data_IF_691404573327
#
_entry.id   IF_691404573327
#
_cell.length_a   1.000
_cell.length_b   1.000
_cell.length_c   1.000
_cell.angle_alpha   90.00
_cell.angle_beta   90.00
_cell.angle_gamma   90.00
#
_symmetry.space_group_name_H-M   'P 1'
#
loop_
_entity.id
_entity.type
_entity.pdbx_description
1 polymer ?
#
# COMPACT_ATOMS: atom_id res chain seq x y z
N UNK A 1 -52.40 -12.79 60.93
CA UNK A 1 -50.64 -13.82 61.40
C UNK A 1 -50.24 -14.11 59.76
N UNK A 2 -49.26 -13.44 59.29
CA UNK A 2 -49.19 -13.33 58.10
C UNK A 2 -48.31 -14.72 57.16
N UNK A 3 -49.54 -15.35 56.51
CA UNK A 3 -49.11 -16.60 55.97
C UNK A 3 -48.48 -15.59 54.37
N UNK A 4 -47.78 -15.25 54.48
CA UNK A 4 -46.48 -14.92 52.96
C UNK A 4 -46.32 -16.55 52.10
N UNK A 5 -47.14 -16.59 50.91
CA UNK A 5 -47.13 -17.68 50.59
C UNK A 5 -45.54 -17.94 50.05
N UNK A 6 -45.77 -19.27 50.43
CA UNK A 6 -44.16 -19.54 49.36
C UNK A 6 -44.34 -19.11 47.98
N UNK A 7 -45.22 -19.00 47.08
CA UNK A 7 -45.75 -18.66 45.77
C UNK A 7 -44.86 -16.73 45.74
N UNK A 8 -44.78 -16.49 46.57
CA UNK A 8 -44.34 -14.89 46.40
C UNK A 8 -42.70 -14.70 46.55
N UNK A 9 -42.19 -15.81 47.52
CA UNK A 9 -40.83 -15.71 47.27
C UNK A 9 -40.21 -16.46 46.33
N UNK A 10 -41.19 -17.18 45.59
CA UNK A 10 -40.69 -17.91 44.59
C UNK A 10 -40.44 -17.27 43.34
N UNK A 11 -41.38 -16.42 43.30
CA UNK A 11 -41.90 -15.22 42.36
C UNK A 11 -40.82 -13.73 42.44
N UNK A 12 -40.43 -13.47 43.36
CA UNK A 12 -39.06 -12.63 43.65
C UNK A 12 -37.62 -13.07 43.57
N UNK A 13 -37.58 -14.61 43.86
CA UNK A 13 -36.43 -14.93 43.17
C UNK A 13 -36.09 -15.05 41.81
N UNK A 14 -37.34 -15.62 41.24
CA UNK A 14 -37.32 -15.66 39.59
C UNK A 14 -37.21 -14.14 38.66
N UNK A 15 -37.87 -13.25 39.62
CA UNK A 15 -37.55 -12.10 38.67
C UNK A 15 -36.36 -11.33 38.50
N UNK A 16 -35.46 -11.35 40.06
CA UNK A 16 -34.46 -11.52 40.54
C UNK A 16 -33.18 -11.65 39.64
N UNK A 17 -33.89 -13.10 39.72
CA UNK A 17 -32.28 -13.88 38.41
C UNK A 17 -32.78 -13.30 36.74
N UNK A 18 -34.08 -12.94 36.61
CA UNK A 18 -33.96 -12.87 35.32
C UNK A 18 -33.79 -11.10 34.89
N UNK A 19 -33.66 -10.45 35.56
CA UNK A 19 -33.16 -9.25 35.85
C UNK A 19 -31.81 -9.22 35.69
N UNK A 20 -31.01 -9.99 36.53
CA UNK A 20 -29.41 -10.48 36.88
C UNK A 20 -29.15 -11.33 35.45
N UNK A 21 -29.89 -11.63 34.87
CA UNK A 21 -29.30 -12.48 33.02
C UNK A 21 -30.25 -11.24 32.18
N UNK A 22 -30.89 -10.52 32.11
CA UNK A 22 -30.85 -9.11 31.41
C UNK A 22 -29.72 -8.33 31.53
N UNK A 23 -29.17 -7.88 32.43
CA UNK A 23 -28.14 -7.47 32.79
C UNK A 23 -26.72 -8.01 31.84
N UNK A 24 -26.64 -8.77 32.43
CA UNK A 24 -25.21 -9.88 32.27
C UNK A 24 -25.40 -10.10 30.40
N UNK A 25 -26.58 -10.29 29.70
CA UNK A 25 -26.60 -10.32 28.24
C UNK A 25 -26.82 -8.91 27.85
N UNK A 26 -27.32 -7.64 28.57
CA UNK A 26 -26.39 -6.38 28.00
C UNK A 26 -25.40 -6.18 28.26
N UNK A 27 -24.79 -6.33 28.87
CA UNK A 27 -23.03 -6.26 29.07
C UNK A 27 -22.22 -7.71 28.38
N UNK A 28 -22.60 -8.15 27.42
CA UNK A 28 -22.25 -8.98 26.96
C UNK A 28 -22.12 -8.71 25.46
N UNK A 29 -23.37 -8.30 24.88
CA UNK A 29 -23.48 -7.56 23.97
C UNK A 29 -22.70 -6.15 23.38
N UNK A 30 -23.25 -5.16 24.68
CA UNK A 30 -22.13 -4.46 24.56
C UNK A 30 -20.33 -4.31 24.21
N UNK A 31 -19.70 -5.55 25.30
CA UNK A 31 -18.56 -5.93 25.22
C UNK A 31 -18.12 -6.68 23.60
N UNK A 32 -19.46 -7.19 23.06
CA UNK A 32 -18.89 -7.86 21.94
C UNK A 32 -18.85 -6.95 20.89
N UNK A 33 -19.70 -5.64 20.40
CA UNK A 33 -19.89 -4.79 19.81
C UNK A 33 -18.66 -4.01 20.39
N UNK A 34 -18.05 -3.37 21.22
CA UNK A 34 -16.83 -2.98 21.33
C UNK A 34 -15.48 -3.46 20.61
N UNK A 35 -15.46 -5.12 20.69
CA UNK A 35 -14.46 -5.71 20.53
C UNK A 35 -14.45 -5.57 18.65
N UNK A 36 -15.51 -5.94 18.14
CA UNK A 36 -15.68 -5.61 16.64
C UNK A 36 -15.36 -4.47 16.18
N UNK A 37 -15.89 -3.11 17.21
CA UNK A 37 -15.35 -1.84 16.30
C UNK A 37 -13.84 -1.45 16.63
N UNK A 38 -13.59 -2.41 17.70
CA UNK A 38 -12.08 -2.55 17.95
C UNK A 38 -11.11 -3.06 16.90
N UNK A 39 -11.80 -4.24 16.24
CA UNK A 39 -10.75 -5.33 15.25
C UNK A 39 -11.30 -4.55 14.30
N UNK A 40 -12.23 -3.70 13.89
CA UNK A 40 -12.42 -2.63 12.48
C UNK A 40 -10.97 -2.07 12.92
N UNK A 41 -10.84 -0.70 13.56
CA UNK A 41 -9.94 -0.07 13.41
C UNK A 41 -8.81 -0.50 13.63
N UNK A 42 -8.42 -1.77 14.15
CA UNK A 42 -7.33 -2.89 14.19
C UNK A 42 -6.89 -3.22 12.99
N UNK A 43 -7.55 -3.24 12.08
CA UNK A 43 -7.47 -3.96 10.59
C UNK A 43 -7.36 -2.14 9.76
N UNK A 44 -7.95 -1.50 10.20
CA UNK A 44 -7.69 -0.17 9.46
C UNK A 44 -6.28 0.23 9.79
N UNK A 45 -5.97 0.41 10.79
CA UNK A 45 -4.65 0.72 11.59
C UNK A 45 -3.45 -0.02 10.56
N UNK A 46 -3.75 -1.22 10.51
CA UNK A 46 -3.04 -2.27 9.81
C UNK A 46 -2.43 -2.42 8.37
N UNK A 47 -3.96 -1.74 7.52
CA UNK A 47 -3.81 -1.62 6.54
C UNK A 47 -3.29 -0.19 6.16
N UNK A 48 -3.22 1.19 7.08
CA UNK A 48 -2.37 2.09 6.67
C UNK A 48 -1.16 1.97 7.15
N UNK A 49 -0.85 1.10 8.00
CA UNK A 49 0.80 1.23 7.98
C UNK A 49 1.28 0.08 6.78
N UNK A 50 0.74 -0.85 6.64
CA UNK A 50 1.10 -1.32 5.58
C UNK A 50 1.16 -0.94 3.78
N UNK A 51 0.34 0.51 3.95
CA UNK A 51 -0.06 1.60 2.78
C UNK A 51 1.84 2.17 2.79
N UNK A 52 1.77 3.12 4.29
CA UNK A 52 3.11 3.51 4.28
C UNK A 52 3.89 2.75 3.81
N UNK A 53 4.50 1.87 4.75
CA UNK A 53 5.69 0.51 4.39
C UNK A 53 5.76 0.30 2.39
N UNK A 54 4.62 0.28 2.34
CA UNK A 54 4.85 0.09 0.21
C UNK A 54 5.19 1.18 -0.57
N UNK A 55 4.71 2.23 0.26
CA UNK A 55 5.01 3.92 -0.24
C UNK A 55 6.48 4.10 0.31
N UNK A 56 7.34 4.00 1.48
CA UNK A 56 8.78 4.35 1.45
C UNK A 56 9.85 3.19 0.99
N UNK A 57 9.21 1.94 1.36
CA UNK A 57 9.95 0.74 0.12
C UNK A 57 10.00 1.31 -1.09
N UNK A 58 8.68 1.77 -1.88
CA UNK A 58 8.65 2.07 -3.53
C UNK A 58 9.30 3.34 -3.70
N UNK A 59 9.13 4.45 -2.93
CA UNK A 59 10.14 5.93 -2.86
C UNK A 59 11.92 5.26 -3.08
N UNK A 60 12.41 4.40 -1.44
CA UNK A 60 14.02 4.02 -1.74
C UNK A 60 14.03 3.22 -2.92
N UNK A 61 13.24 2.27 -3.01
CA UNK A 61 14.08 1.55 -4.51
C UNK A 61 13.94 2.21 -6.06
N UNK A 62 13.27 3.16 -6.09
CA UNK A 62 13.19 4.40 -6.83
C UNK A 62 14.41 4.94 -6.34
N UNK A 63 14.78 5.66 -5.61
CA UNK A 63 15.66 6.36 -5.67
C UNK A 63 17.40 5.83 -5.83
N UNK A 64 17.23 4.31 -5.37
CA UNK A 64 18.43 4.03 -5.84
C UNK A 64 18.46 3.63 -7.09
N UNK A 65 17.52 3.46 -7.96
CA UNK A 65 16.99 3.04 -9.30
C UNK A 65 17.78 4.16 -10.09
N UNK A 66 17.52 5.08 -9.67
CA UNK A 66 17.45 6.51 -10.66
C UNK A 66 18.64 7.03 -10.33
N UNK A 67 19.44 6.82 -9.12
CA UNK A 67 20.91 7.09 -8.77
C UNK A 67 21.79 6.34 -9.45
N UNK A 68 21.46 5.15 -9.93
CA UNK A 68 22.83 4.85 -10.61
C UNK A 68 22.69 5.34 -11.97
N UNK A 69 21.79 5.43 -12.95
CA UNK A 69 21.98 5.82 -14.14
C UNK A 69 22.86 7.29 -14.23
N UNK A 70 22.06 8.21 -13.10
CA UNK A 70 22.39 9.51 -13.08
C UNK A 70 24.28 9.90 -12.25
N UNK A 71 24.14 8.57 -11.67
CA UNK A 71 25.94 8.45 -11.14
C UNK A 71 26.67 8.49 -12.54
N UNK A 72 26.58 7.57 -13.25
CA UNK A 72 26.97 7.03 -14.50
C UNK A 72 27.35 8.02 -15.70
N UNK A 73 25.94 8.73 -15.63
CA UNK A 73 25.96 9.96 -16.52
C UNK A 73 27.10 11.25 -16.07
N UNK A 74 26.95 11.44 -14.85
CA UNK A 74 27.91 12.42 -14.29
C UNK A 74 29.78 11.86 -14.08
N UNK A 75 29.99 10.77 -14.08
CA UNK A 75 30.69 9.89 -14.20
C UNK A 75 31.72 10.23 -15.59
N UNK A 76 30.78 9.86 -16.68
CA UNK A 76 30.79 9.86 -18.10
C UNK A 76 31.08 11.42 -18.73
N UNK A 77 30.28 12.43 -18.15
CA UNK A 77 30.85 13.61 -18.10
C UNK A 77 32.08 14.28 -17.52
N UNK A 78 32.29 13.58 -16.48
CA UNK A 78 33.98 14.06 -15.85
C UNK A 78 35.18 13.48 -16.48
N UNK A 79 34.82 12.09 -17.33
CA UNK A 79 35.97 11.87 -17.88
C UNK A 79 35.84 12.78 -18.82
N UNK A 80 34.62 13.11 -20.01
CA UNK A 80 35.05 14.03 -21.43
C UNK A 80 35.29 15.21 -20.75
N UNK A 81 35.20 16.04 -19.59
CA UNK A 81 35.93 16.99 -18.96
C UNK A 81 37.31 16.68 -18.89
N UNK A 82 38.15 15.92 -19.29
CA UNK A 82 39.57 15.54 -19.22
C UNK A 82 40.03 15.38 -20.61
N UNK A 83 39.02 14.52 -21.97
CA UNK A 83 39.65 14.19 -22.89
C UNK A 83 38.20 14.28 -23.50
N UNK A 84 37.86 15.77 -24.36
CA UNK A 84 36.96 16.09 -24.65
C UNK A 84 36.28 15.66 -26.17
N UNK A 85 37.76 15.16 -26.78
CA UNK A 85 37.89 14.59 -28.62
C UNK A 85 38.28 13.44 -28.71
N UNK A 86 38.52 12.35 -27.41
CA UNK A 86 39.61 11.38 -27.12
C UNK A 86 38.62 10.06 -28.19
N UNK A 87 39.41 9.47 -28.17
CA UNK A 87 39.23 7.94 -28.78
C UNK A 87 37.77 7.64 -28.49
N UNK A 88 37.33 7.23 -27.34
CA UNK A 88 36.26 7.14 -26.38
C UNK A 88 35.39 7.77 -26.60
N UNK A 89 35.36 8.76 -27.26
CA UNK A 89 34.04 10.08 -27.37
C UNK A 89 32.93 9.83 -27.63
N UNK A 90 32.92 9.48 -28.97
CA UNK A 90 31.13 8.54 -29.08
C UNK A 90 30.55 7.32 -28.12
N UNK A 91 31.62 6.51 -27.73
CA UNK A 91 31.51 5.26 -26.82
C UNK A 91 31.06 6.05 -25.44
N UNK A 92 31.21 7.26 -25.00
CA UNK A 92 31.03 7.86 -23.70
C UNK A 92 29.71 8.69 -24.65
N UNK A 93 29.47 9.24 -25.29
CA UNK A 93 28.03 9.90 -25.61
C UNK A 93 27.18 8.90 -25.51
N UNK A 94 26.98 7.88 -26.32
CA UNK A 94 26.33 6.58 -26.08
C UNK A 94 25.72 6.46 -24.80
N UNK A 95 27.01 5.80 -23.93
CA UNK A 95 26.30 5.61 -22.33
C UNK A 95 25.63 6.84 -21.77
N UNK A 96 26.01 7.83 -21.91
CA UNK A 96 25.47 9.27 -21.25
C UNK A 96 23.94 9.20 -21.76
N UNK A 97 23.50 8.94 -23.26
CA UNK A 97 22.08 8.57 -24.19
C UNK A 97 21.70 7.65 -23.34
N UNK A 98 22.10 6.32 -23.33
CA UNK A 98 21.25 5.02 -22.42
C UNK A 98 20.94 4.97 -21.32
N UNK A 99 21.69 5.80 -20.54
CA UNK A 99 21.66 6.04 -18.89
C UNK A 99 20.49 7.34 -18.49
N UNK A 100 20.27 8.16 -20.17
CA UNK A 100 19.32 9.24 -19.76
C UNK A 100 17.85 8.79 -20.14
N UNK A 101 18.33 7.66 -21.16
CA UNK A 101 16.90 6.84 -21.46
C UNK A 101 16.35 6.08 -20.51
N UNK A 102 17.50 5.29 -19.58
CA UNK A 102 16.67 4.38 -18.57
C UNK A 102 16.21 5.14 -17.61
N UNK A 103 16.90 6.58 -17.19
CA UNK A 103 15.98 7.56 -15.97
C UNK A 103 15.06 7.85 -16.32
N UNK A 104 15.02 8.41 -17.82
CA UNK A 104 13.32 8.24 -18.27
C UNK A 104 12.20 7.61 -18.37
N UNK A 105 12.61 6.37 -18.82
CA UNK A 105 12.16 4.89 -18.74
C UNK A 105 11.34 4.65 -16.85
N UNK A 106 12.38 4.79 -16.24
CA UNK A 106 11.86 4.60 -14.52
C UNK A 106 10.76 5.65 -14.11
N UNK A 107 10.91 7.16 -14.81
CA UNK A 107 10.08 8.18 -14.13
C UNK A 107 9.08 7.97 -14.85
N UNK A 108 8.93 7.37 -15.85
CA UNK A 108 7.30 7.08 -16.65
C UNK A 108 6.95 5.80 -16.24
N UNK A 109 7.10 4.65 -15.59
CA UNK A 109 7.16 3.51 -14.80
C UNK A 109 6.91 3.91 -13.51
N UNK A 110 7.14 4.88 -12.98
CA UNK A 110 6.38 5.58 -11.57
C UNK A 110 5.49 6.53 -11.75
N UNK A 111 4.89 7.43 -12.95
CA UNK A 111 4.01 7.86 -13.03
C UNK A 111 2.70 6.67 -13.65
N UNK A 112 3.14 6.02 -14.12
CA UNK A 112 2.19 4.50 -14.60
C UNK A 112 1.87 3.89 -13.24
N UNK A 113 2.26 3.96 -12.22
CA UNK A 113 2.36 3.07 -11.51
C UNK A 113 1.22 3.81 -10.29
N UNK A 114 1.45 5.32 -10.65
CA UNK A 114 0.67 6.64 -9.64
C UNK A 114 -0.71 6.24 -10.73
N UNK A 115 -0.98 6.35 -11.86
CA UNK A 115 -2.19 6.29 -12.30
C UNK A 115 -3.17 5.06 -12.42
N UNK A 116 -2.16 3.60 -11.87
CA UNK A 116 -3.25 2.67 -11.47
C UNK A 116 -3.67 2.68 -9.85
N UNK A 117 -2.47 3.39 -9.53
CA UNK A 117 -3.01 3.12 -7.52
C UNK A 117 -4.25 4.36 -7.28
N UNK A 118 -3.94 5.35 -8.31
CA UNK A 118 -5.24 6.44 -8.34
C UNK A 118 -6.73 5.69 -9.07
N UNK A 119 -6.72 4.55 -9.23
CA UNK A 119 -7.79 4.23 -10.10
C UNK A 119 -7.75 4.55 -11.33
N UNK A 120 -7.23 5.47 -11.87
CA UNK A 120 -7.32 6.23 -13.11
C UNK A 120 -6.87 4.90 -14.09
N UNK A 121 -7.44 4.57 -15.44
CA UNK A 121 -7.17 3.62 -16.13
C UNK A 121 -5.88 4.32 -17.19
N UNK A 122 -5.16 3.65 -17.23
CA UNK A 122 -4.06 3.90 -18.48
C UNK A 122 -4.63 3.84 -19.70
N UNK A 123 -4.10 4.88 -20.68
CA UNK A 123 -4.88 5.43 -21.95
C UNK A 123 -4.08 4.10 -23.02
N UNK A 124 -5.46 3.06 -23.58
CA UNK A 124 -4.47 1.79 -23.57
C UNK A 124 -5.02 2.37 -25.20
N UNK A 125 -4.22 2.68 -26.20
CA UNK A 125 -4.30 2.03 -27.79
C UNK A 125 -4.25 0.84 -28.56
N UNK A 126 -5.59 0.18 -28.15
CA UNK A 126 -5.41 -1.03 -28.83
C UNK A 126 -5.71 -1.41 -30.10
N UNK A 127 -5.07 -2.04 -30.66
CA UNK A 127 -5.05 -2.25 -32.50
C UNK A 127 -5.07 -4.00 -32.56
N UNK A 128 -5.39 -4.04 -33.75
CA UNK A 128 -4.99 -5.39 -34.05
C UNK A 128 -3.37 -5.61 -34.58
N UNK A 129 -2.74 -6.38 -34.32
CA UNK A 129 -1.69 -6.60 -34.19
C UNK A 129 -1.59 -7.91 -34.60
N UNK A 130 -0.59 -8.99 -35.92
CA UNK A 130 0.25 -10.19 -35.49
C UNK A 130 0.84 -10.35 -34.39
N UNK A 131 0.40 -11.23 -33.45
CA UNK A 131 1.49 -11.21 -32.68
C UNK A 131 3.07 -11.62 -33.18
N UNK A 132 3.23 -12.26 -34.49
CA UNK A 132 4.12 -13.13 -34.49
C UNK A 132 5.00 -11.50 -34.86
N UNK A 133 4.30 -10.66 -35.44
CA UNK A 133 5.37 -9.84 -35.67
C UNK A 133 5.95 -8.54 -34.87
N UNK A 134 5.33 -8.88 -33.34
CA UNK A 134 5.62 -7.88 -32.10
C UNK A 134 6.69 -8.54 -31.24
N UNK A 135 7.14 -9.99 -31.80
CA UNK A 135 8.06 -10.82 -31.22
C UNK A 135 9.41 -10.42 -31.96
N UNK A 136 10.53 -9.89 -31.21
CA UNK A 136 11.48 -9.62 -32.21
C UNK A 136 12.75 -10.97 -31.23
#
# INVERSE_FOLDING_TARGET
MKLFSHNTARKLFKYQRDSARSERDSARIERDSARSECNVLRQDVARMEKNESLRENFVTTLTHDLRNPVATIKMAIEVLKTDPMGEHFDAIMKLIDQNADQAEELISHLLDANLIKSGIKLPLNKSHCEILSVLK
#
